data_IF_337763625247
#
_entry.id   IF_337763625247
#
_cell.length_a   1.000
_cell.length_b   1.000
_cell.length_c   1.000
_cell.angle_alpha   90.00
_cell.angle_beta   90.00
_cell.angle_gamma   90.00
#
_symmetry.space_group_name_H-M   'P 1'
#
loop_
_entity.id
_entity.type
_entity.pdbx_description
1 polymer ?
#
# COMPACT_ATOMS: atom_id res chain seq x y z
N UNK A 1 24.15 24.90 -9.83
CA UNK A 1 23.34 23.86 -9.09
C UNK A 1 22.02 23.83 -9.08
N UNK A 2 21.13 23.00 -9.67
CA UNK A 2 20.03 22.97 -9.74
C UNK A 2 19.41 21.85 -8.44
N UNK A 3 18.90 23.02 -7.80
CA UNK A 3 18.33 22.70 -6.29
C UNK A 3 17.38 21.65 -6.41
N UNK A 4 17.48 20.39 -5.95
CA UNK A 4 16.44 19.21 -5.76
C UNK A 4 15.37 20.06 -4.73
N UNK A 5 13.78 20.55 -6.00
CA UNK A 5 12.51 21.02 -5.07
C UNK A 5 11.83 20.04 -5.10
N UNK A 6 11.60 19.95 -3.68
CA UNK A 6 10.61 18.93 -3.14
C UNK A 6 9.60 19.18 -3.73
N UNK A 7 8.55 18.26 -4.40
CA UNK A 7 7.10 18.59 -4.73
C UNK A 7 6.18 18.20 -3.67
N UNK A 8 6.19 16.90 -3.14
CA UNK A 8 5.72 16.52 -1.82
C UNK A 8 6.14 15.39 -1.31
N UNK A 9 6.20 15.52 0.31
CA UNK A 9 6.15 14.64 1.20
C UNK A 9 5.68 13.62 1.84
N UNK A 10 5.64 12.58 1.86
CA UNK A 10 4.68 11.65 2.62
C UNK A 10 5.33 10.66 3.31
N UNK A 11 4.75 9.90 4.06
CA UNK A 11 5.61 8.62 4.86
C UNK A 11 4.40 7.39 4.28
N UNK A 12 4.72 5.90 4.78
CA UNK A 12 4.10 5.27 5.12
C UNK A 12 4.12 4.30 6.59
N UNK A 13 3.12 3.58 6.16
CA UNK A 13 3.12 3.73 8.01
C UNK A 13 2.34 1.82 8.42
N UNK A 14 2.64 1.96 9.19
CA UNK A 14 1.84 0.56 9.80
C UNK A 14 1.18 0.15 11.34
N UNK A 15 1.00 -0.78 11.80
CA UNK A 15 0.84 -1.32 12.98
C UNK A 15 2.03 -0.72 14.22
N UNK A 16 3.29 -0.82 13.59
CA UNK A 16 4.73 -0.92 14.10
C UNK A 16 5.00 0.67 14.67
N UNK A 17 4.17 1.94 14.23
CA UNK A 17 4.09 2.84 14.74
C UNK A 17 3.66 3.33 15.24
N UNK A 18 2.71 2.48 16.29
CA UNK A 18 1.64 2.29 17.46
C UNK A 18 0.60 3.43 17.22
N UNK A 19 0.59 4.33 18.40
CA UNK A 19 -0.40 5.68 17.94
C UNK A 19 -0.10 6.59 17.58
N UNK A 20 -0.28 7.25 16.28
CA UNK A 20 0.07 8.30 15.69
C UNK A 20 -1.00 9.16 16.12
N UNK A 21 -0.13 10.56 16.34
CA UNK A 21 -0.79 11.92 16.45
C UNK A 21 -0.66 12.63 14.51
N UNK A 22 -1.98 11.88 14.07
CA UNK A 22 -1.86 12.40 12.64
C UNK A 22 -2.05 14.11 12.79
N UNK A 23 -2.61 15.21 13.27
CA UNK A 23 -3.03 16.21 13.76
C UNK A 23 -1.16 17.26 13.43
N UNK A 24 -0.42 16.17 14.47
CA UNK A 24 0.91 16.53 14.36
C UNK A 24 1.56 16.39 13.38
N UNK A 25 1.45 15.23 13.20
CA UNK A 25 2.33 14.86 11.31
C UNK A 25 1.82 15.58 10.29
N UNK A 26 0.48 16.41 10.35
CA UNK A 26 0.43 16.85 9.14
C UNK A 26 0.82 18.24 9.33
N UNK A 27 0.80 19.00 10.76
CA UNK A 27 1.25 20.82 10.88
C UNK A 27 2.77 20.46 10.41
N UNK A 28 3.11 19.02 10.97
CA UNK A 28 4.78 19.02 10.66
C UNK A 28 4.94 19.09 8.99
N UNK A 29 4.36 19.19 8.01
CA UNK A 29 4.27 19.48 6.43
C UNK A 29 4.21 18.10 5.92
N UNK A 30 3.80 16.79 6.25
CA UNK A 30 3.75 15.64 5.43
C UNK A 30 2.47 15.90 4.46
N UNK A 31 2.69 15.43 3.42
CA UNK A 31 1.25 15.70 2.51
C UNK A 31 0.71 14.37 2.19
N UNK A 32 1.24 13.63 2.71
CA UNK A 32 -0.02 12.18 2.30
C UNK A 32 0.86 10.89 3.34
N UNK A 33 -0.15 10.06 3.32
CA UNK A 33 0.41 8.76 3.86
C UNK A 33 0.00 7.65 3.22
N UNK A 34 0.84 6.43 2.53
CA UNK A 34 0.55 5.20 2.76
C UNK A 34 0.33 4.40 3.46
N UNK A 35 -1.10 3.44 3.71
CA UNK A 35 -1.39 2.68 5.27
C UNK A 35 -1.00 1.08 4.83
N UNK A 36 -0.85 0.45 5.94
CA UNK A 36 -0.77 -0.91 5.66
C UNK A 36 -1.73 -1.57 5.40
N UNK A 37 -2.77 -1.85 4.49
CA UNK A 37 -3.83 -2.15 4.97
C UNK A 37 -3.59 -4.32 4.98
N UNK A 38 -3.41 -4.41 4.04
CA UNK A 38 -3.20 -6.20 4.65
C UNK A 38 -1.69 -6.59 4.89
N UNK A 39 -1.33 -7.80 5.51
CA UNK A 39 -0.39 -8.64 5.18
C UNK A 39 -0.94 -10.06 4.44
N UNK A 40 -0.83 -10.17 3.25
CA UNK A 40 -1.13 -11.34 2.15
C UNK A 40 -3.04 -11.39 2.79
N UNK A 41 -3.36 -11.96 2.33
CA UNK A 41 -5.04 -12.10 2.12
C UNK A 41 -5.57 -12.51 3.65
N UNK A 42 -4.99 -12.64 4.69
CA UNK A 42 -5.81 -13.10 5.58
C UNK A 42 -5.60 -12.24 6.73
N UNK A 43 -4.82 -11.13 6.86
CA UNK A 43 -3.83 -10.03 8.30
C UNK A 43 -4.59 -9.00 7.73
N UNK A 44 -5.61 -8.44 7.89
CA UNK A 44 -5.51 -6.71 8.21
C UNK A 44 -4.91 -6.29 9.59
N UNK A 45 -4.00 -5.07 8.65
CA UNK A 45 -3.43 -4.36 9.82
C UNK A 45 -4.29 -3.72 10.91
N UNK A 46 -3.81 -3.88 12.07
CA UNK A 46 -4.84 -3.56 13.21
C UNK A 46 -4.79 -2.53 13.53
N UNK A 47 -3.81 -1.66 12.83
CA UNK A 47 -4.21 -0.21 12.73
C UNK A 47 -4.44 0.23 11.45
N UNK A 48 -4.88 -0.54 10.16
CA UNK A 48 -5.41 0.11 9.29
C UNK A 48 -6.92 1.16 9.29
N UNK A 49 -7.45 0.38 9.90
CA UNK A 49 -8.98 1.49 9.99
C UNK A 49 -8.64 2.54 10.95
N UNK A 50 -7.58 2.62 11.94
CA UNK A 50 -8.02 3.37 12.60
C UNK A 50 -6.89 4.88 12.21
N UNK A 51 -5.58 4.49 11.33
CA UNK A 51 -5.07 5.67 10.66
C UNK A 51 -5.51 5.78 9.48
N UNK A 52 -6.65 4.83 8.80
CA UNK A 52 -7.22 6.09 7.83
C UNK A 52 -8.48 7.12 7.92
N UNK A 53 -9.07 6.32 9.35
CA UNK A 53 -10.10 7.50 9.80
C UNK A 53 -9.45 8.64 10.43
N UNK A 54 -8.32 8.71 11.51
CA UNK A 54 -7.58 9.71 11.46
C UNK A 54 -7.16 10.66 10.57
N UNK A 55 -6.61 10.18 9.50
CA UNK A 55 -5.94 10.87 8.19
C UNK A 55 -7.14 11.37 8.14
N UNK A 56 -8.41 10.96 7.44
CA UNK A 56 -9.32 11.35 7.29
C UNK A 56 -9.37 12.63 7.72
N UNK A 57 -9.71 12.54 9.51
CA UNK A 57 -10.54 13.52 10.56
C UNK A 57 -9.84 14.86 9.97
N UNK A 58 -7.97 14.88 9.83
CA UNK A 58 -7.40 15.78 9.53
C UNK A 58 -7.45 16.47 7.80
N UNK A 59 -8.40 15.91 6.99
CA UNK A 59 -7.68 15.71 6.00
C UNK A 59 -6.62 15.78 5.34
N UNK A 60 -5.38 14.60 5.66
CA UNK A 60 -4.41 14.14 4.63
C UNK A 60 -4.60 12.88 3.84
N UNK A 61 -4.21 13.16 2.31
CA UNK A 61 -4.44 12.46 1.42
C UNK A 61 -4.03 10.76 2.02
N UNK A 62 -4.59 9.95 1.54
CA UNK A 62 -4.13 8.58 1.81
C UNK A 62 -3.86 7.33 0.46
N UNK A 63 -3.01 6.73 0.80
CA UNK A 63 -2.97 5.52 -0.22
C UNK A 63 -3.25 4.13 1.38
N UNK A 64 -2.57 2.94 0.05
CA UNK A 64 -2.90 1.80 1.25
C UNK A 64 -1.59 0.88 0.04
N UNK A 65 -1.06 0.30 1.01
CA UNK A 65 -0.57 -0.83 0.56
C UNK A 65 -0.84 -2.51 0.78
N UNK A 66 -0.34 -3.74 0.05
CA UNK A 66 -0.34 -4.74 0.63
C UNK A 66 0.85 -5.47 0.85
N UNK A 67 1.62 -6.25 1.89
CA UNK A 67 2.81 -6.65 1.91
C UNK A 67 2.68 -8.36 1.42
N UNK A 68 2.69 -8.50 0.07
CA UNK A 68 2.46 -9.48 -0.14
C UNK A 68 3.00 -11.03 -0.28
N UNK A 69 2.34 -11.69 0.05
CA UNK A 69 2.67 -13.44 0.53
C UNK A 69 2.21 -14.24 -0.73
N UNK A 70 1.75 -13.71 -1.93
CA UNK A 70 1.12 -14.41 -3.28
C UNK A 70 2.12 -15.55 -3.43
N UNK A 71 1.95 -16.58 -3.38
CA UNK A 71 2.94 -17.30 -4.56
C UNK A 71 2.30 -17.82 -6.08
N UNK A 72 1.08 -17.48 -6.57
CA UNK A 72 0.36 -17.36 -7.96
C UNK A 72 -0.13 -16.24 -8.03
N UNK A 73 -0.58 -15.93 -9.36
CA UNK A 73 -1.37 -15.01 -9.70
C UNK A 73 -2.54 -15.13 -8.96
N UNK A 74 -3.55 -16.15 -8.77
CA UNK A 74 -4.68 -16.29 -8.17
C UNK A 74 -4.93 -15.96 -7.18
N UNK A 75 -3.56 -16.05 -6.03
CA UNK A 75 -3.47 -15.47 -4.77
C UNK A 75 -3.32 -14.17 -4.60
N UNK A 76 -2.50 -13.60 -5.45
CA UNK A 76 -2.36 -11.99 -5.95
C UNK A 76 -3.56 -11.50 -6.15
N UNK A 77 -4.47 -11.78 -6.87
CA UNK A 77 -5.96 -11.41 -7.10
C UNK A 77 -6.44 -11.54 -5.97
N UNK A 78 -6.58 -12.64 -4.99
CA UNK A 78 -7.55 -12.65 -3.91
C UNK A 78 -6.63 -11.70 -3.03
N UNK A 79 -5.27 -11.26 -2.62
CA UNK A 79 -4.92 -10.48 -2.06
C UNK A 79 -5.34 -8.83 -2.07
N UNK A 80 -5.17 -8.68 -3.84
CA UNK A 80 -5.87 -7.55 -4.40
C UNK A 80 -7.33 -7.10 -3.68
N UNK A 81 -8.74 -8.11 -4.16
CA UNK A 81 -9.64 -7.89 -3.59
C UNK A 81 -9.76 -7.61 -2.22
N UNK A 82 -9.11 -8.74 -1.59
CA UNK A 82 -9.47 -8.15 0.05
C UNK A 82 -8.92 -6.78 0.36
N UNK A 83 -7.90 -6.32 -0.01
CA UNK A 83 -7.55 -4.88 0.10
C UNK A 83 -8.56 -3.65 -0.25
N UNK A 84 -8.78 -4.13 -1.97
CA UNK A 84 -10.17 -3.38 -2.25
C UNK A 84 -11.45 -3.10 -1.48
N UNK A 85 -11.55 -4.34 -0.84
CA UNK A 85 -12.85 -4.95 0.25
C UNK A 85 -12.42 -3.73 1.33
N UNK A 86 -11.43 -3.47 2.10
CA UNK A 86 -10.94 -3.01 3.29
C UNK A 86 -11.00 -1.26 3.17
N UNK A 87 -10.72 -0.98 1.73
CA UNK A 87 -10.14 0.54 1.52
C UNK A 87 -11.97 1.25 1.22
N UNK A 88 -12.52 0.12 0.55
CA UNK A 88 -14.19 0.71 0.20
C UNK A 88 -14.66 1.54 1.49
N UNK A 89 -14.65 1.88 2.72
CA UNK A 89 -15.55 2.98 3.55
C UNK A 89 -14.50 3.90 3.51
N UNK A 90 -13.47 3.98 2.50
CA UNK A 90 -13.02 5.65 2.71
C UNK A 90 -12.13 6.13 1.08
N UNK A 91 -12.05 7.20 1.07
CA UNK A 91 -11.48 8.02 -0.30
C UNK A 91 -10.27 7.63 -0.13
N UNK A 92 -9.71 7.54 -1.26
CA UNK A 92 -8.33 7.34 -1.53
C UNK A 92 -7.60 8.47 -2.70
N UNK A 93 -6.74 9.07 -2.34
CA UNK A 93 -6.11 10.09 -3.08
C UNK A 93 -4.77 9.31 -3.71
N UNK A 94 -4.23 8.39 -3.27
CA UNK A 94 -3.56 7.48 -3.63
C UNK A 94 -3.48 6.13 -4.23
N UNK A 95 -2.30 5.22 -5.06
CA UNK A 95 -2.97 3.48 -5.21
C UNK A 95 -3.02 3.15 -4.18
N UNK A 96 -3.48 2.03 -4.14
CA UNK A 96 -3.15 0.84 -3.61
C UNK A 96 -2.39 0.33 -4.40
N UNK A 97 -0.91 -0.11 -2.87
CA UNK A 97 0.16 -0.65 -3.83
C UNK A 97 0.54 -2.19 -3.28
N UNK A 98 1.03 -2.94 -3.98
CA UNK A 98 1.72 -4.50 -3.45
C UNK A 98 2.90 -3.68 -3.46
N UNK A 99 2.95 -4.30 -1.71
CA UNK A 99 4.45 -4.41 -1.51
C UNK A 99 5.51 -5.61 -1.48
N UNK A 100 5.73 -5.59 -2.61
CA UNK A 100 6.78 -7.04 -3.31
C UNK A 100 8.14 -7.43 -2.96
N UNK A 101 8.42 -8.08 -1.57
CA UNK A 101 9.54 -7.60 -0.78
C UNK A 101 9.58 -8.68 -0.12
N UNK A 102 8.63 -10.00 -0.16
CA UNK A 102 8.85 -11.16 0.87
C UNK A 102 10.27 -11.94 0.15
N UNK A 103 10.80 -12.57 1.55
CA UNK A 103 11.79 -13.61 0.66
C UNK A 103 11.27 -14.66 -0.41
N UNK A 104 10.20 -14.99 0.18
CA UNK A 104 9.72 -15.82 -1.42
C UNK A 104 9.59 -15.45 -2.95
N UNK A 105 9.83 -14.69 -2.93
CA UNK A 105 9.93 -14.15 -4.12
C UNK A 105 11.13 -14.12 -5.25
N UNK A 106 12.27 -13.94 -4.19
CA UNK A 106 13.81 -14.53 -4.70
C UNK A 106 14.04 -15.72 -5.72
N UNK A 107 13.11 -16.50 -5.05
CA UNK A 107 13.24 -18.12 -5.17
C UNK A 107 12.49 -18.47 -6.20
N UNK A 108 12.10 -17.23 -7.11
CA UNK A 108 10.44 -16.80 -7.97
C UNK A 108 10.90 -16.77 -9.88
N UNK A 109 11.15 -17.77 -10.84
CA UNK A 109 11.14 -17.09 -11.98
C UNK A 109 10.69 -16.02 -12.06
N UNK A 110 11.19 -14.62 -13.42
CA UNK A 110 10.66 -14.08 -13.67
C UNK A 110 9.58 -13.55 -14.48
N UNK A 111 8.86 -14.66 -15.01
CA UNK A 111 8.05 -14.90 -15.68
C UNK A 111 6.92 -15.17 -14.23
N UNK A 112 7.13 -15.79 -13.44
CA UNK A 112 5.79 -15.97 -12.17
C UNK A 112 5.83 -14.78 -11.45
N UNK A 113 6.95 -13.72 -11.22
CA UNK A 113 6.73 -12.84 -10.63
C UNK A 113 6.02 -11.51 -11.54
N UNK A 114 6.30 -11.59 -12.48
CA UNK A 114 5.39 -10.88 -13.35
C UNK A 114 3.89 -10.74 -13.38
N UNK A 115 3.31 -12.58 -13.42
CA UNK A 115 2.18 -12.52 -13.61
C UNK A 115 1.68 -12.41 -12.02
N UNK A 116 2.28 -12.50 -11.16
CA UNK A 116 1.32 -12.24 -9.86
C UNK A 116 1.70 -10.58 -9.83
N UNK A 117 2.35 -9.96 -9.99
CA UNK A 117 2.26 -8.39 -10.16
C UNK A 117 1.08 -8.05 -10.94
N UNK A 118 1.00 -8.62 -12.22
CA UNK A 118 -0.04 -8.30 -13.05
C UNK A 118 -1.20 -8.70 -12.66
N UNK A 119 -1.26 -9.55 -11.75
CA UNK A 119 -2.74 -10.03 -11.37
C UNK A 119 -3.20 -9.34 -10.51
N UNK A 120 -2.13 -8.64 -9.49
CA UNK A 120 -2.91 -7.81 -8.46
C UNK A 120 -3.00 -6.44 -9.08
N UNK A 121 -2.28 -6.11 -9.64
CA UNK A 121 -2.68 -4.73 -10.41
C UNK A 121 -4.04 -4.54 -11.23
N UNK A 122 -4.23 -5.99 -12.05
CA UNK A 122 -5.18 -5.75 -12.99
C UNK A 122 -6.58 -6.06 -12.14
N UNK A 123 -6.59 -6.76 -10.92
CA UNK A 123 -7.70 -6.61 -9.94
C UNK A 123 -8.04 -5.31 -8.78
N UNK A 124 -6.75 -4.92 -8.73
CA UNK A 124 -7.03 -3.33 -7.76
C UNK A 124 -7.69 -2.25 -9.05
N UNK A 125 -6.92 -2.16 -10.53
CA UNK A 125 -7.97 -1.68 -11.49
C UNK A 125 -9.33 -2.16 -11.60
N UNK A 126 -9.59 -3.34 -11.55
CA UNK A 126 -11.20 -3.32 -12.05
C UNK A 126 -11.91 -3.05 -10.70
N UNK A 127 -11.60 -2.93 -9.14
CA UNK A 127 -12.17 -2.26 -8.37
C UNK A 127 -12.47 -0.70 -8.58
N UNK A 128 -11.39 -0.62 -9.32
CA UNK A 128 -11.94 1.25 -9.70
C UNK A 128 -10.46 2.04 -8.84
N UNK A 129 -9.47 1.13 -8.31
CA UNK A 129 -8.59 1.98 -7.71
C UNK A 129 -7.33 2.21 -9.01
N UNK A 130 -6.21 2.75 -8.01
CA UNK A 130 -4.99 2.80 -9.01
C UNK A 130 -4.43 1.93 -8.53
N UNK A 131 -3.57 1.38 -9.04
CA UNK A 131 -2.40 -0.01 -8.85
C UNK A 131 -1.02 0.98 -8.76
N UNK A 132 -0.25 0.01 -7.66
CA UNK A 132 0.88 0.29 -7.54
C UNK A 132 1.96 -0.63 -7.53
N UNK A 133 3.09 -0.95 -7.84
CA UNK A 133 4.33 -1.68 -7.46
C UNK A 133 5.39 -0.81 -6.57
N UNK A 134 4.92 -1.30 -5.06
CA UNK A 134 6.56 -0.86 -4.44
C UNK A 134 7.24 -2.23 -4.44
N UNK A 135 9.02 -1.71 -4.67
CA UNK A 135 9.61 -3.11 -4.22
C UNK A 135 11.01 -1.88 -4.40
N UNK A 136 12.04 -2.65 -3.49
CA UNK A 136 13.53 -2.25 -3.82
C UNK A 136 14.22 -3.32 -4.76
N UNK A 137 15.00 -2.49 -5.55
CA UNK A 137 16.24 -2.35 -6.47
C UNK A 137 15.94 -4.23 -6.20
N UNK A 138 16.82 -4.69 -5.03
CA UNK A 138 17.28 -5.84 -4.80
C UNK A 138 15.98 -6.99 -5.01
N UNK A 139 15.12 -7.02 -5.07
CA UNK A 139 13.77 -7.93 -5.43
C UNK A 139 13.32 -7.65 -6.81
N UNK A 140 13.86 -6.79 -7.92
CA UNK A 140 13.06 -6.51 -9.28
C UNK A 140 14.37 -7.51 -9.95
#
# INVERSE_FOLDING_TARGET
MNERRIIQTGIDVSRYQGKIDWARVKAGGTGFAIIKCTQGVNTVDPEFHRNMRNCAAVGLPVGAYVYSRARTAFAAAEEAERAAEECAPYHLDYPIAMDFEAAQFLAMPKKTRGAIIDAFCTRIEARGYKPMLYSSKYWL
#
